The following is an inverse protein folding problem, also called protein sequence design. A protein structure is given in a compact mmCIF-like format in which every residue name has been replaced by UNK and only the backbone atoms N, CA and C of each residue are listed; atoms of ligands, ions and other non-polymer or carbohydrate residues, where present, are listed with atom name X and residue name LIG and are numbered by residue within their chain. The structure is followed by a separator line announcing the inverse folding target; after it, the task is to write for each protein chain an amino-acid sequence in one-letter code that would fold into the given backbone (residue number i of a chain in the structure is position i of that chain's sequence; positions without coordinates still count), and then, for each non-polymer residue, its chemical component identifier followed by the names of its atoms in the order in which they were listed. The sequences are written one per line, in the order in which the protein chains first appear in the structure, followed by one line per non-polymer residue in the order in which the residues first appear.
data_IF_103349505383
#
_entry.id   IF_103349505383
#
_cell.length_a   1.000
_cell.length_b   1.000
_cell.length_c   1.000
_cell.angle_alpha   90.00
_cell.angle_beta   90.00
_cell.angle_gamma   90.00
#
_symmetry.space_group_name_H-M   'P 1'
#
loop_
_entity.id
_entity.type
_entity.pdbx_description
1 polymer ?
#
# COMPACT_ATOMS: atom_id res chain seq x y z
N UNK A 1 -5.04 -10.34 -27.10
CA UNK A 1 -4.93 -9.31 -26.45
C UNK A 1 -3.32 -9.58 -25.46
N UNK A 2 -2.65 -8.23 -25.81
CA UNK A 2 -0.97 -8.51 -25.68
C UNK A 2 -0.77 -8.67 -24.22
N UNK A 3 -0.67 -9.61 -23.37
CA UNK A 3 0.13 -9.66 -22.28
C UNK A 3 1.16 -9.06 -21.77
N UNK A 4 1.80 -8.26 -22.75
CA UNK A 4 3.08 -7.27 -22.23
C UNK A 4 2.65 -6.36 -21.63
N UNK A 5 2.57 -6.53 -19.77
CA UNK A 5 2.73 -5.18 -19.33
C UNK A 5 3.85 -4.91 -19.33
N UNK A 6 4.59 -3.61 -19.02
CA UNK A 6 5.74 -3.30 -18.92
C UNK A 6 6.52 -3.60 -17.84
N UNK A 7 7.57 -3.78 -17.88
CA UNK A 7 7.95 -4.84 -16.26
C UNK A 7 7.61 -4.66 -15.55
N UNK A 8 8.14 -3.11 -15.23
CA UNK A 8 7.44 -2.24 -13.63
C UNK A 8 6.22 -2.70 -13.43
N UNK A 9 5.80 -2.70 -13.97
CA UNK A 9 3.97 -3.56 -13.64
C UNK A 9 3.87 -4.70 -13.41
N UNK A 10 4.22 -5.74 -14.41
CA UNK A 10 4.67 -7.07 -13.62
C UNK A 10 5.39 -7.30 -13.15
N UNK A 11 6.34 -6.59 -12.24
CA UNK A 11 7.25 -6.91 -11.50
C UNK A 11 6.27 -6.51 -10.01
N UNK A 12 5.65 -5.38 -10.09
CA UNK A 12 4.93 -4.19 -8.79
C UNK A 12 3.26 -5.26 -8.44
N UNK A 13 2.85 -6.18 -9.89
CA UNK A 13 1.56 -7.10 -9.36
C UNK A 13 1.69 -8.56 -8.88
N UNK A 14 3.36 -8.76 -9.12
CA UNK A 14 3.24 -9.83 -8.85
C UNK A 14 4.10 -10.16 -7.42
N UNK A 15 4.48 -9.11 -7.42
CA UNK A 15 4.62 -8.29 -5.57
C UNK A 15 3.47 -8.57 -4.43
N UNK A 16 2.59 -7.74 -5.52
CA UNK A 16 1.44 -7.63 -4.66
C UNK A 16 0.80 -9.58 -4.27
N UNK A 17 0.82 -9.92 -5.72
CA UNK A 17 0.09 -11.56 -5.75
C UNK A 17 0.84 -12.22 -4.73
N UNK A 18 2.22 -11.99 -4.61
CA UNK A 18 3.28 -12.81 -3.66
C UNK A 18 2.80 -12.22 -1.93
N UNK A 19 2.63 -11.14 -1.80
CA UNK A 19 2.39 -10.39 -0.54
C UNK A 19 0.90 -11.16 0.19
N UNK A 20 -0.35 -10.96 -1.00
CA UNK A 20 -1.37 -11.81 -0.31
C UNK A 20 -1.24 -12.77 -0.19
N UNK A 21 -0.22 -13.91 -0.95
CA UNK A 21 -0.13 -15.27 -0.46
C UNK A 21 0.97 -15.41 0.34
N UNK A 22 1.49 -14.42 1.05
CA UNK A 22 2.48 -14.48 2.17
C UNK A 22 1.13 -14.49 3.88
N UNK A 23 -0.07 -13.29 3.06
CA UNK A 23 -1.05 -13.39 3.87
C UNK A 23 -2.03 -14.52 4.33
N UNK A 24 -2.47 -15.22 3.26
CA UNK A 24 -3.48 -16.56 3.00
C UNK A 24 -1.97 -17.77 4.35
N UNK A 25 -0.78 -17.65 3.76
CA UNK A 25 0.26 -18.88 3.67
C UNK A 25 -0.06 -18.67 6.20
N UNK A 26 -0.10 -17.21 6.75
CA UNK A 26 -0.09 -16.74 7.70
C UNK A 26 -1.13 -17.25 8.56
N UNK A 27 -2.37 -16.74 7.81
CA UNK A 27 -3.76 -16.92 8.32
C UNK A 27 -3.44 -18.79 8.21
N UNK A 28 -3.26 -19.20 7.67
CA UNK A 28 -3.41 -20.69 7.52
C UNK A 28 -2.79 -21.67 8.37
N UNK A 29 -1.52 -20.77 9.01
CA UNK A 29 -0.82 -21.29 10.01
C UNK A 29 -1.11 -21.28 11.21
N UNK A 30 -1.81 -19.95 11.69
CA UNK A 30 -2.24 -19.55 12.97
C UNK A 30 -3.51 -20.53 12.97
N UNK A 31 -4.77 -20.83 12.17
CA UNK A 31 -5.88 -21.59 12.31
C UNK A 31 -5.13 -23.11 12.73
N UNK A 32 -3.81 -24.00 12.41
CA UNK A 32 -3.64 -24.84 12.48
C UNK A 32 -3.40 -24.73 13.98
N UNK A 33 -2.74 -23.87 14.49
CA UNK A 33 -2.04 -23.53 16.05
C UNK A 33 -3.38 -23.65 17.12
N UNK A 34 -4.65 -22.85 16.44
CA UNK A 34 -5.99 -22.61 17.17
C UNK A 34 -6.53 -23.56 17.52
N UNK A 35 -6.53 -25.08 16.46
CA UNK A 35 -7.20 -25.81 16.16
C UNK A 35 -7.01 -27.48 17.27
N UNK A 36 -6.41 -26.95 18.53
CA UNK A 36 -6.67 -28.45 19.37
C UNK A 36 -8.14 -28.90 20.06
N UNK A 37 -9.22 -27.70 19.26
CA UNK A 37 -10.96 -27.72 20.31
C UNK A 37 -12.00 -27.58 19.59
N UNK A 38 -11.63 -26.55 18.19
CA UNK A 38 -12.59 -25.88 17.45
C UNK A 38 -13.07 -26.52 16.34
N UNK A 39 -14.32 -26.02 15.70
CA UNK A 39 -14.76 -26.19 14.40
C UNK A 39 -14.37 -25.65 12.86
N UNK A 40 -13.71 -26.51 12.46
CA UNK A 40 -12.64 -25.72 11.11
C UNK A 40 -13.79 -24.54 10.68
N UNK A 41 -13.01 -23.12 10.87
CA UNK A 41 -12.93 -22.45 10.15
C UNK A 41 -12.76 -22.43 8.40
N UNK A 42 -13.30 -21.84 8.10
CA UNK A 42 -13.24 -22.03 6.41
C UNK A 42 -11.64 -21.27 6.06
N UNK A 43 -11.22 -21.70 4.93
CA UNK A 43 -9.88 -20.93 4.58
C UNK A 43 -9.97 -19.43 4.04
N UNK A 44 -9.14 -18.83 4.25
CA UNK A 44 -8.79 -17.70 4.32
C UNK A 44 -8.64 -17.55 2.61
N UNK A 45 -9.27 -17.13 1.76
CA UNK A 45 -9.07 -17.23 0.24
C UNK A 45 -9.50 -15.96 -0.35
N UNK A 46 -7.87 -15.41 -1.02
CA UNK A 46 -8.03 -13.84 -1.52
C UNK A 46 -7.49 -14.17 -2.83
N UNK A 47 -8.10 -13.50 -4.14
CA UNK A 47 -7.42 -13.67 -5.39
C UNK A 47 -7.76 -12.08 -6.22
N UNK A 48 -5.99 -12.21 -6.17
CA UNK A 48 -5.50 -10.70 -7.25
C UNK A 48 -5.80 -11.15 -8.49
N UNK A 49 -6.73 -10.04 -9.53
CA UNK A 49 -6.70 -10.20 -10.60
C UNK A 49 -6.48 -9.12 -11.42
N UNK A 50 -6.25 -9.07 -12.74
CA UNK A 50 -5.82 -8.12 -13.69
C UNK A 50 -6.43 -7.70 -14.14
N UNK A 51 -7.23 -6.09 -13.61
CA UNK A 51 -8.45 -5.94 -14.28
C UNK A 51 -7.74 -4.88 -16.04
N UNK A 52 -9.05 -4.58 -16.36
CA UNK A 52 -9.02 -3.37 -17.74
C UNK A 52 -8.52 -2.44 -17.61
N UNK A 53 -7.67 -2.46 -18.90
CA UNK A 53 -6.48 -0.99 -18.37
C UNK A 53 -7.41 0.53 -18.05
N UNK A 54 -6.98 1.30 -17.28
CA UNK A 54 -7.28 2.16 -17.21
C UNK A 54 -7.07 3.55 -18.08
N UNK A 55 -7.79 4.31 -18.91
CA UNK A 55 -7.32 5.66 -19.89
C UNK A 55 -7.75 6.90 -18.92
N UNK A 56 -6.78 7.61 -18.18
CA UNK A 56 -7.16 8.33 -18.12
C UNK A 56 -7.53 9.35 -18.93
N UNK A 57 -8.90 10.25 -19.56
CA UNK A 57 -8.98 11.37 -20.38
C UNK A 57 -7.99 12.45 -19.96
N UNK A 58 -7.01 12.39 -21.41
CA UNK A 58 -6.03 13.34 -21.62
C UNK A 58 -6.80 14.71 -21.63
N UNK A 59 -8.03 14.84 -22.06
CA UNK A 59 -8.38 16.19 -22.30
C UNK A 59 -9.85 16.59 -21.63
N UNK A 60 -9.67 17.24 -20.73
CA UNK A 60 -10.57 17.84 -19.96
C UNK A 60 -9.89 19.17 -19.29
N UNK A 61 -8.48 19.71 -19.45
CA UNK A 61 -7.61 20.68 -19.23
C UNK A 61 -7.76 21.59 -20.39
N UNK A 62 -8.69 23.13 -19.79
CA UNK A 62 -8.75 23.95 -21.02
C UNK A 62 -7.48 24.49 -20.82
N UNK A 63 -6.52 24.50 -20.75
CA UNK A 63 -5.74 25.19 -21.68
C UNK A 63 -4.15 24.77 -21.67
N UNK A 64 -3.27 24.71 -22.82
CA UNK A 64 -1.72 24.23 -23.04
C UNK A 64 -0.60 24.80 -22.75
N UNK A 65 -0.62 26.04 -21.28
CA UNK A 65 0.60 26.53 -21.38
C UNK A 65 0.80 25.96 -19.65
N UNK A 66 0.32 25.56 -18.74
CA UNK A 66 0.80 24.96 -17.87
C UNK A 66 0.70 23.02 -18.10
N UNK A 67 1.43 22.18 -17.80
CA UNK A 67 1.32 20.92 -17.26
C UNK A 67 0.58 20.69 -15.90
N UNK A 68 -0.62 20.95 -15.83
CA UNK A 68 -1.26 20.92 -14.85
C UNK A 68 -1.25 19.34 -14.42
N UNK A 69 -0.41 18.98 -13.51
CA UNK A 69 0.02 17.42 -13.29
C UNK A 69 -1.53 16.90 -12.27
N UNK A 70 -2.32 16.47 -12.42
CA UNK A 70 -3.64 15.55 -11.56
C UNK A 70 -2.73 15.09 -10.45
N UNK A 71 -3.78 15.99 -9.43
CA UNK A 71 -3.10 15.69 -8.17
C UNK A 71 -3.48 14.11 -7.50
N UNK A 72 -3.56 13.76 -6.78
CA UNK A 72 -3.60 12.33 -5.66
C UNK A 72 -5.64 12.04 -5.97
N UNK A 73 -5.96 13.09 -5.54
CA UNK A 73 -7.30 12.78 -5.22
C UNK A 73 -7.87 12.99 -6.15
N UNK A 74 -7.71 13.57 -7.38
CA UNK A 74 -8.20 13.71 -8.80
C UNK A 74 -8.13 12.36 -9.58
N UNK A 75 -6.92 12.07 -9.32
CA UNK A 75 -6.39 10.34 -9.77
C UNK A 75 -7.31 9.38 -9.69
N UNK A 76 -7.82 9.41 -8.07
CA UNK A 76 -8.67 8.61 -6.99
C UNK A 76 -9.96 8.64 -7.19
N UNK A 77 -10.51 9.81 -7.88
CA UNK A 77 -12.24 9.99 -8.28
C UNK A 77 -11.90 9.58 -9.37
N UNK A 78 -11.44 9.76 -10.22
CA UNK A 78 -11.27 9.33 -11.55
C UNK A 78 -11.34 8.35 -11.84
N UNK A 79 -10.55 7.20 -11.11
CA UNK A 79 -10.52 5.78 -10.87
C UNK A 79 -11.80 5.49 -10.24
N UNK A 80 -12.23 5.92 -9.27
CA UNK A 80 -13.66 5.72 -9.12
C UNK A 80 -14.26 6.10 -9.84
N UNK A 81 -14.73 6.44 -10.35
CA UNK A 81 -15.81 7.04 -11.34
C UNK A 81 -15.67 5.66 -12.49
N UNK A 82 -14.73 5.49 -12.77
CA UNK A 82 -14.84 4.26 -14.00
C UNK A 82 -14.57 3.18 -13.33
N UNK A 83 -15.02 2.62 -11.88
CA UNK A 83 -14.88 1.69 -11.49
C UNK A 83 -16.44 1.07 -10.97
N UNK A 84 -17.00 2.66 -10.50
CA UNK A 84 -18.54 2.94 -10.76
C UNK A 84 -19.57 2.77 -12.38
N UNK A 85 -18.91 2.92 -13.25
CA UNK A 85 -19.31 3.37 -14.73
C UNK A 85 -19.08 1.46 -14.82
N UNK A 86 -18.57 0.90 -14.32
CA UNK A 86 -18.23 -0.71 -14.62
C UNK A 86 -18.74 -1.84 -13.80
N UNK A 87 -19.25 -0.87 -12.90
CA UNK A 87 -19.99 -1.73 -12.01
C UNK A 87 -19.14 -2.85 -11.11
N UNK A 88 -18.10 -2.23 -10.51
CA UNK A 88 -17.15 -3.11 -10.28
C UNK A 88 -16.63 -3.04 -8.64
N UNK A 89 -17.37 -2.23 -8.21
CA UNK A 89 -17.20 -1.39 -7.03
C UNK A 89 -17.93 -2.80 -5.78
N UNK A 90 -18.05 -3.38 -5.93
CA UNK A 90 -18.48 -4.92 -4.84
C UNK A 90 -17.72 -3.95 -3.39
N UNK A 91 -18.04 -4.61 -2.41
CA UNK A 91 -17.99 -4.49 -1.17
C UNK A 91 -16.41 -5.25 -0.92
N UNK A 92 -16.37 -6.59 -1.18
CA UNK A 92 -15.96 -7.63 -1.23
C UNK A 92 -14.14 -7.14 -2.02
N UNK A 93 -14.02 -6.09 -2.74
CA UNK A 93 -12.62 -5.73 -3.45
C UNK A 93 -12.26 -4.96 -2.92
N UNK A 94 -10.50 -4.89 -3.20
CA UNK A 94 -9.75 -3.66 -2.92
C UNK A 94 -9.06 -3.47 -4.61
N UNK A 95 -9.25 -2.33 -5.44
CA UNK A 95 -9.22 -2.07 -6.77
C UNK A 95 -7.63 -0.74 -6.31
N UNK A 96 -6.58 -1.86 -6.94
CA UNK A 96 -5.37 -1.00 -7.01
C UNK A 96 -4.98 -0.78 -8.41
N UNK A 97 -4.87 0.84 -8.96
CA UNK A 97 -4.08 1.39 -9.97
C UNK A 97 -2.93 1.46 -10.21
N UNK A 98 -1.79 0.58 -10.71
CA UNK A 98 -0.93 0.98 -10.64
C UNK A 98 -0.69 2.25 -12.01
N UNK A 99 -0.42 3.49 -11.33
CA UNK A 99 0.15 4.35 -12.36
C UNK A 99 1.62 4.60 -12.99
N UNK A 100 1.70 5.27 -14.13
CA UNK A 100 3.18 6.06 -14.69
C UNK A 100 3.18 7.12 -14.84
N UNK A 101 2.99 7.87 -13.89
CA UNK A 101 3.60 9.24 -13.38
C UNK A 101 4.96 9.87 -12.95
N UNK A 102 6.16 9.27 -13.64
CA UNK A 102 7.22 9.45 -13.26
C UNK A 102 7.52 11.04 -12.33
N UNK A 103 7.06 11.96 -13.22
CA UNK A 103 7.38 13.04 -12.42
C UNK A 103 5.93 14.21 -12.12
N UNK A 104 5.30 13.60 -11.68
CA UNK A 104 3.98 13.95 -10.67
C UNK A 104 4.38 13.96 -9.92
N UNK A 105 4.72 14.97 -8.97
CA UNK A 105 4.80 15.20 -7.74
C UNK A 105 3.52 15.28 -6.85
N UNK A 106 2.38 15.55 -7.48
CA UNK A 106 1.19 15.86 -6.83
C UNK A 106 0.23 14.48 -6.17
N UNK A 107 0.86 13.53 -7.16
CA UNK A 107 0.47 11.90 -7.03
C UNK A 107 0.99 11.35 -6.01
N UNK A 108 2.75 11.59 -5.96
CA UNK A 108 3.68 11.62 -5.20
C UNK A 108 3.91 9.92 -5.55
N UNK A 109 4.39 9.09 -4.63
CA UNK A 109 4.24 7.83 -4.45
C UNK A 109 2.98 6.78 -4.78
N UNK A 110 1.98 7.33 -4.76
CA UNK A 110 0.15 7.02 -4.18
C UNK A 110 0.09 7.37 -3.30
N UNK A 111 -1.63 6.58 -2.71
CA UNK A 111 -2.38 6.53 -1.83
C UNK A 111 -3.84 5.97 -1.96
N UNK A 112 -4.45 6.25 -0.78
CA UNK A 112 -5.96 5.98 -0.74
C UNK A 112 -6.76 7.08 -0.64
N UNK A 113 -8.29 6.65 -1.09
CA UNK A 113 -9.04 7.14 -0.48
C UNK A 113 -9.62 6.74 0.30
N UNK A 114 -10.33 7.86 1.53
CA UNK A 114 -11.10 7.63 2.50
C UNK A 114 -12.50 7.29 2.01
N UNK A 115 -13.29 6.07 2.48
CA UNK A 115 -13.08 5.30 3.88
C UNK A 115 -12.14 4.29 3.86
N UNK A 116 -11.10 4.26 5.32
CA UNK A 116 -10.02 3.30 4.75
C UNK A 116 -10.62 1.60 4.89
N UNK A 117 -11.94 1.88 5.45
CA UNK A 117 -12.38 0.83 6.50
C UNK A 117 -13.02 -0.65 5.79
N UNK A 118 -13.51 -0.43 5.12
CA UNK A 118 -14.10 -1.66 5.03
C UNK A 118 -14.38 -2.04 3.60
N UNK A 119 -13.31 -3.24 3.09
CA UNK A 119 -13.82 -4.05 2.43
C UNK A 119 -15.43 -5.10 2.51
N UNK A 120 -16.13 -4.93 2.25
CA UNK A 120 -17.26 -6.11 2.66
C UNK A 120 -18.18 -5.17 3.50
N UNK A 121 -18.09 -4.18 4.45
CA UNK A 121 -18.71 -3.93 5.30
C UNK A 121 -20.62 -3.67 4.96
N UNK A 122 -21.29 -5.20 5.49
CA UNK A 122 -22.67 -4.76 5.20
C UNK A 122 -22.99 -4.58 7.28
N UNK A 123 -23.83 -3.41 7.10
CA UNK A 123 -24.69 -2.77 8.01
C UNK A 123 -24.54 -1.81 9.39
N UNK A 124 -24.85 -0.74 9.62
CA UNK A 124 -25.52 -0.76 10.23
C UNK A 124 -26.87 0.13 10.15
N UNK A 125 -28.06 -0.20 10.51
CA UNK A 125 -29.43 -0.23 10.56
C UNK A 125 -30.23 0.93 9.92
N UNK A 126 -30.67 0.95 8.82
CA UNK A 126 -31.49 2.31 8.11
C UNK A 126 -32.44 1.68 6.90
N UNK A 127 -33.54 1.42 7.18
CA UNK A 127 -34.44 1.25 5.73
C UNK A 127 -34.60 2.34 5.36
N UNK A 128 -34.81 2.64 4.09
CA UNK A 128 -34.93 4.02 3.26
C UNK A 128 -33.73 3.91 2.26
N UNK A 129 -33.85 3.59 1.03
CA UNK A 129 -33.42 4.00 -0.20
C UNK A 129 -31.42 3.86 -0.19
N UNK A 130 -30.69 2.87 1.00
CA UNK A 130 -29.88 3.12 2.52
C UNK A 130 -28.76 3.71 1.66
N UNK A 131 -27.86 4.90 2.68
CA UNK A 131 -26.38 5.14 2.27
C UNK A 131 -25.21 4.28 2.73
N UNK A 132 -25.72 3.38 2.95
CA UNK A 132 -24.95 1.65 3.40
C UNK A 132 -24.27 0.76 2.00
N UNK A 133 -24.22 1.22 0.85
CA UNK A 133 -23.50 -0.06 -0.10
C UNK A 133 -22.13 1.02 0.18
N UNK A 134 -21.08 0.21 1.07
CA UNK A 134 -19.83 1.01 1.06
C UNK A 134 -18.96 0.42 -0.46
N UNK A 135 -18.94 1.28 -1.10
CA UNK A 135 -18.25 0.90 -2.48
C UNK A 135 -16.49 0.37 -2.13
N UNK A 136 -16.35 -0.57 -2.99
CA UNK A 136 -14.71 -1.21 -2.75
C UNK A 136 -13.78 -0.16 -2.41
N UNK A 137 -13.03 -0.46 -1.36
CA UNK A 137 -11.51 0.09 -1.28
C UNK A 137 -10.89 0.22 -2.73
N UNK A 138 -10.11 1.42 -2.64
CA UNK A 138 -9.26 1.67 -3.34
C UNK A 138 -7.94 2.39 -3.56
N UNK A 139 -6.83 2.39 -4.19
CA UNK A 139 -5.27 2.77 -3.77
C UNK A 139 -4.87 2.91 -5.29
N UNK A 140 -3.82 3.78 -5.17
CA UNK A 140 -2.88 4.16 -6.39
C UNK A 140 -1.51 3.98 -5.81
N UNK A 141 -0.86 3.53 -7.07
CA UNK A 141 0.67 3.51 -6.35
C UNK A 141 1.11 3.72 -7.81
N UNK A 142 1.94 4.57 -7.97
CA UNK A 142 2.29 5.24 -8.83
C UNK A 142 4.05 4.69 -8.47
N UNK A 143 3.94 3.53 -9.59
CA UNK A 143 4.91 2.67 -9.79
C UNK A 143 6.16 3.30 -11.14
N UNK A 144 5.73 4.29 -11.79
CA UNK A 144 6.60 5.58 -12.37
C UNK A 144 7.14 6.29 -11.98
N UNK A 145 6.99 6.89 -10.77
CA UNK A 145 7.68 7.76 -9.92
C UNK A 145 8.64 6.49 -9.48
N UNK A 146 8.92 5.96 -8.93
CA UNK A 146 9.42 5.12 -7.83
C UNK A 146 10.32 4.39 -8.46
N UNK A 147 9.90 3.90 -9.68
CA UNK A 147 10.89 3.40 -10.98
C UNK A 147 12.33 3.96 -11.37
N UNK A 148 11.47 5.72 -11.27
CA UNK A 148 12.63 6.43 -12.57
C UNK A 148 13.91 6.91 -11.12
N UNK A 149 12.93 6.99 -9.97
CA UNK A 149 13.61 8.07 -9.24
C UNK A 149 14.49 7.18 -7.93
N UNK A 150 14.26 5.97 -7.59
CA UNK A 150 14.86 4.92 -6.25
C UNK A 150 14.99 3.64 -7.89
N UNK A 151 14.12 2.52 -7.62
CA UNK A 151 14.48 1.36 -8.11
C UNK A 151 13.26 0.57 -8.27
N UNK A 152 13.27 -0.43 -9.28
CA UNK A 152 12.48 -1.82 -9.05
C UNK A 152 12.04 -2.55 -7.63
N UNK A 153 12.82 -2.22 -7.03
CA UNK A 153 12.84 -3.08 -5.58
C UNK A 153 11.76 -2.14 -4.61
N UNK A 154 11.35 -0.49 -5.03
CA UNK A 154 11.03 0.10 -4.01
C UNK A 154 9.31 0.12 -4.84
N UNK A 155 9.24 -0.09 -6.31
CA UNK A 155 8.09 -0.12 -6.78
C UNK A 155 7.40 -1.39 -6.47
N UNK A 156 8.21 -2.29 -5.89
CA UNK A 156 7.29 -3.77 -5.52
C UNK A 156 6.98 -3.37 -3.93
N UNK A 157 7.19 -2.45 -3.06
CA UNK A 157 7.19 -2.22 -2.44
C UNK A 157 6.21 -1.15 -1.80
N UNK A 158 6.17 -0.08 -2.68
CA UNK A 158 5.08 0.75 -2.68
C UNK A 158 3.84 0.34 -3.37
N UNK A 159 3.54 -0.58 -4.17
CA UNK A 159 2.67 -0.81 -4.76
C UNK A 159 1.94 -2.22 -3.78
N UNK A 160 2.76 -2.97 -2.93
CA UNK A 160 1.92 -3.60 -1.72
C UNK A 160 1.98 -2.95 -0.71
N UNK A 161 2.55 -1.95 -0.35
CA UNK A 161 2.36 -0.58 0.87
C UNK A 161 0.73 -0.05 0.82
N UNK A 162 0.50 0.30 -0.56
CA UNK A 162 -0.75 1.37 -0.92
C UNK A 162 -1.74 0.05 -0.73
N UNK A 163 -1.69 -0.92 -1.31
CA UNK A 163 -2.42 -2.21 -0.75
C UNK A 163 -2.52 -1.99 0.59
N UNK A 164 -2.02 -2.49 1.09
CA UNK A 164 -2.03 -3.11 2.99
C UNK A 164 -2.78 -1.53 3.74
N UNK A 165 -2.46 -0.76 2.80
CA UNK A 165 -3.07 0.58 3.73
C UNK A 165 -4.92 0.65 3.55
N UNK A 166 -5.52 -0.11 2.79
CA UNK A 166 -6.31 -0.81 2.17
C UNK A 166 -7.25 -1.71 3.35
N UNK A 167 -6.34 -2.48 4.29
CA UNK A 167 -6.48 -3.84 5.05
C UNK A 167 -6.15 -3.32 6.23
N UNK A 168 -5.63 -2.38 6.66
CA UNK A 168 -4.68 -1.79 7.84
C UNK A 168 -5.62 -1.01 8.60
N UNK A 169 -6.71 -1.24 9.40
CA UNK A 169 -7.66 -0.67 9.86
C UNK A 169 -7.19 0.04 11.34
N UNK A 170 -7.09 1.41 11.63
CA UNK A 170 -6.04 1.98 12.91
C UNK A 170 -6.79 1.67 13.98
N UNK A 171 -7.59 0.65 14.47
CA UNK A 171 -7.82 -0.08 15.36
C UNK A 171 -7.27 -1.58 15.80
N UNK A 172 -7.09 -1.81 14.38
CA UNK A 172 -6.19 -3.19 14.60
C UNK A 172 -4.67 -2.79 14.30
N UNK A 173 -4.61 -1.94 14.12
CA UNK A 173 -3.05 -1.05 13.89
C UNK A 173 -2.76 -0.92 15.57
N UNK A 174 -3.51 -0.71 16.24
CA UNK A 174 -3.71 -0.20 17.53
C UNK A 174 -3.48 -1.46 18.33
N UNK A 175 -4.36 -2.65 17.79
CA UNK A 175 -4.13 -4.15 18.33
C UNK A 175 -2.80 -4.60 18.73
N UNK A 176 -2.07 -4.29 17.68
CA UNK A 176 -1.01 -5.53 16.98
C UNK A 176 0.06 -4.62 17.30
N UNK A 177 0.21 -3.12 16.84
CA UNK A 177 1.77 -2.32 16.98
C UNK A 177 1.41 -1.30 18.36
N UNK A 178 0.48 -1.56 19.30
CA UNK A 178 0.55 -0.40 20.44
C UNK A 178 0.68 0.87 19.47
N UNK A 179 0.14 1.49 18.19
CA UNK A 179 0.34 2.42 17.59
C UNK A 179 -0.59 2.82 16.35
N UNK A 180 -0.83 4.18 16.64
CA UNK A 180 -1.66 4.55 15.37
C UNK A 180 -1.16 4.67 14.28
N UNK A 181 0.16 4.50 13.92
CA UNK A 181 0.07 4.84 12.28
C UNK A 181 0.84 3.04 12.02
N UNK A 182 0.17 3.11 10.76
CA UNK A 182 0.40 1.46 10.47
C UNK A 182 1.68 1.01 9.49
N UNK A 183 1.98 2.33 9.85
CA UNK A 183 3.81 2.07 8.76
C UNK A 183 4.52 1.48 10.12
N UNK A 184 4.29 1.68 11.34
CA UNK A 184 4.69 1.40 12.69
C UNK A 184 4.60 -0.68 11.90
N UNK A 185 4.02 -1.18 11.81
CA UNK A 185 3.89 -2.54 11.49
C UNK A 185 4.85 -2.88 10.74
N UNK A 186 5.56 -2.27 9.96
CA UNK A 186 6.80 -2.72 9.10
C UNK A 186 8.04 -2.50 9.78
N UNK A 187 9.09 -3.57 9.40
CA UNK A 187 10.69 -3.67 9.89
C UNK A 187 11.50 -2.89 9.20
N UNK A 188 12.72 -2.30 9.86
CA UNK A 188 13.67 -1.76 9.44
C UNK A 188 14.98 -2.58 10.05
N UNK A 189 15.37 -3.67 9.13
CA UNK A 189 16.54 -4.41 10.11
C UNK A 189 18.05 -4.44 9.71
N UNK A 190 18.68 -4.22 10.64
CA UNK A 190 20.25 -3.71 9.88
C UNK A 190 20.65 -5.41 10.17
N UNK A 191 21.18 -5.62 8.75
CA UNK A 191 21.94 -6.86 8.10
C UNK A 191 22.91 -6.31 7.44
N UNK A 192 23.73 -7.85 7.00
CA UNK A 192 25.32 -7.74 6.34
C UNK A 192 26.15 -7.43 7.47
N UNK A 193 27.68 -7.45 6.48
CA UNK A 193 28.80 -7.49 7.78
C UNK A 193 28.68 -6.47 8.20
N UNK A 194 29.06 -6.43 9.49
CA UNK A 194 28.87 -5.07 10.59
C UNK A 194 27.87 -4.50 10.83
N UNK A 195 26.91 -4.88 10.19
CA UNK A 195 25.29 -3.98 10.35
C UNK A 195 24.95 -2.86 9.61
N UNK A 196 26.05 -2.67 8.67
CA UNK A 196 26.12 -1.48 7.38
C UNK A 196 24.58 -1.47 6.57
N UNK A 197 24.04 -2.39 6.42
CA UNK A 197 23.05 -2.87 5.48
C UNK A 197 21.62 -3.06 6.48
N UNK A 198 20.68 -1.68 5.89
CA UNK A 198 19.52 -1.21 6.10
C UNK A 198 18.70 -2.33 5.31
N UNK A 199 17.65 -3.67 5.42
CA UNK A 199 16.73 -4.19 4.97
C UNK A 199 15.37 -3.80 5.34
N UNK A 200 14.63 -3.11 4.43
CA UNK A 200 13.53 -2.36 4.95
C UNK A 200 12.30 -3.09 4.30
N UNK A 201 11.13 -3.42 5.06
CA UNK A 201 9.84 -3.95 4.75
C UNK A 201 8.88 -3.28 4.06
N UNK A 202 7.78 -3.14 3.25
CA UNK A 202 7.09 -2.74 2.83
C UNK A 202 6.16 -1.54 3.53
N UNK A 203 5.66 -2.24 4.49
CA UNK A 203 4.78 -1.12 5.27
C UNK A 203 6.24 0.07 6.01
N UNK A 204 7.28 -0.56 6.29
CA UNK A 204 8.74 0.66 6.80
C UNK A 204 9.07 1.42 5.83
N UNK A 205 8.94 0.73 4.51
CA UNK A 205 9.35 1.98 3.29
C UNK A 205 8.04 3.35 3.20
N UNK A 206 9.25 4.14 4.66
CA UNK A 206 8.51 5.50 4.59
C UNK A 206 9.31 6.25 3.38
N UNK A 207 8.46 6.94 2.93
CA UNK A 207 9.32 8.14 2.87
C UNK A 207 8.58 9.58 2.66
N UNK A 208 9.06 9.68 4.48
CA UNK A 208 8.63 10.29 4.98
C UNK A 208 10.16 11.63 4.78
N UNK A 209 10.58 12.56 3.52
CA UNK A 209 11.16 13.73 3.15
C UNK A 209 10.09 15.04 3.80
N UNK A 210 10.67 15.92 4.20
CA UNK A 210 10.58 17.50 4.36
C UNK A 210 9.80 17.89 2.82
N UNK A 211 8.70 18.70 2.92
CA UNK A 211 7.97 18.89 2.15
C UNK A 211 9.10 20.09 1.44
N UNK A 212 10.21 19.80 0.76
CA UNK A 212 10.67 20.51 0.70
C UNK A 212 11.91 19.96 -0.86
N UNK A 213 12.19 20.56 -1.93
CA UNK A 213 13.15 20.15 -2.94
C UNK A 213 14.54 19.47 -2.32
N UNK A 214 14.89 18.13 -2.00
CA UNK A 214 16.32 17.77 -2.04
C UNK A 214 16.23 17.37 -0.24
N UNK A 215 14.71 17.12 0.18
CA UNK A 215 15.04 16.31 1.91
C UNK A 215 15.21 14.83 2.31
N UNK A 216 15.97 14.32 0.96
CA UNK A 216 16.14 13.05 1.29
C UNK A 216 15.27 11.62 0.10
N UNK A 217 13.77 12.54 -0.15
CA UNK A 217 12.95 11.74 -1.09
C UNK A 217 13.06 12.27 -1.91
N UNK A 218 13.31 11.96 -3.48
CA UNK A 218 13.35 12.93 -4.28
C UNK A 218 11.90 13.30 -4.98
N UNK A 219 11.04 12.39 -4.47
CA UNK A 219 9.42 12.62 -5.24
C UNK A 219 8.39 12.18 -3.22
N UNK A 220 8.00 13.50 -3.62
CA UNK A 220 7.39 13.46 -1.74
C UNK A 220 5.81 12.78 -1.87
N UNK A 221 5.59 12.07 -1.04
CA UNK A 221 4.37 11.36 -0.73
C UNK A 221 3.84 11.81 0.50
N UNK A 222 2.91 11.99 0.32
CA UNK A 222 1.67 12.56 1.44
C UNK A 222 2.33 11.60 2.87
N UNK A 223 2.65 10.69 2.77
CA UNK A 223 2.20 10.42 4.42
C UNK A 223 2.37 10.09 5.77
N UNK A 224 1.76 9.74 6.24
CA UNK A 224 1.76 10.14 8.02
C UNK A 224 2.63 10.03 9.14
N UNK A 225 2.65 10.75 9.87
CA UNK A 225 3.27 10.69 11.39
C UNK A 225 4.84 10.53 11.54
N UNK A 226 5.15 11.39 12.15
CA UNK A 226 6.71 11.99 12.52
C UNK A 226 7.90 12.31 11.48
N UNK A 227 7.78 12.96 10.62
CA UNK A 227 9.11 13.96 9.88
C UNK A 227 10.03 13.46 10.02
N UNK A 228 10.38 14.13 12.25
CA UNK A 228 11.42 14.35 12.54
C UNK A 228 12.29 12.97 12.74
N UNK A 229 11.07 11.49 13.13
CA UNK A 229 11.74 10.34 13.36
C UNK A 229 12.59 9.68 12.15
N UNK A 230 11.89 9.81 11.06
CA UNK A 230 12.15 8.93 10.11
C UNK A 230 13.50 9.42 9.55
N UNK A 231 13.26 10.88 9.43
CA UNK A 231 14.62 11.24 8.71
C UNK A 231 15.87 11.58 9.27
N UNK A 232 15.83 11.27 10.87
CA UNK A 232 16.86 11.38 11.80
C UNK A 232 17.10 9.82 11.74
N UNK A 233 17.02 8.91 11.18
CA UNK A 233 17.09 7.41 11.02
C UNK A 233 17.60 6.65 9.81
N UNK A 234 17.32 7.30 8.53
CA UNK A 234 17.63 7.30 7.10
C UNK A 234 19.21 6.97 7.24
N UNK A 235 20.03 6.51 7.85
CA UNK A 235 21.23 5.71 8.12
C UNK A 235 22.12 6.16 7.56
N UNK A 236 22.31 7.26 6.68
CA UNK A 236 22.81 8.04 5.90
C UNK A 236 24.51 8.91 6.91
N UNK A 237 23.38 9.21 7.93
CA UNK A 237 24.10 10.37 8.92
C UNK A 237 23.72 9.85 10.00
N UNK A 238 23.77 9.50 11.09
CA UNK A 238 23.76 9.18 12.86
C UNK A 238 24.79 9.22 13.67
N UNK A 239 24.73 10.67 13.96
CA UNK A 239 25.83 11.34 15.15
C UNK A 239 25.10 10.20 16.12
N UNK A 240 26.46 9.20 16.48
CA UNK A 240 26.79 8.15 17.37
C UNK A 240 26.19 6.98 17.29
N UNK A 241 25.83 6.35 15.97
CA UNK A 241 25.90 4.94 15.70
C UNK A 241 26.90 4.17 14.92
N UNK A 242 27.84 3.86 15.39
CA UNK A 242 28.85 3.50 14.65
C UNK A 242 28.59 1.38 14.26
N UNK A 243 28.59 1.00 12.70
CA UNK A 243 28.85 1.60 11.98
C UNK A 243 27.52 1.98 11.06
N UNK A 244 27.74 3.25 10.48
CA UNK A 244 26.66 3.86 9.50
C UNK A 244 26.23 3.51 8.94
N UNK A 245 24.67 3.35 8.10
CA UNK A 245 24.45 2.51 7.23
C UNK A 245 24.65 3.16 5.71
N UNK A 246 24.99 2.77 4.96
CA UNK A 246 25.56 3.01 3.39
C UNK A 246 24.75 1.63 2.61
N UNK A 247 23.74 0.90 2.92
CA UNK A 247 23.34 0.28 1.71
C UNK A 247 22.06 -0.21 2.21
N UNK A 248 21.09 0.25 1.70
CA UNK A 248 19.39 -0.21 1.21
C UNK A 248 19.68 -1.60 0.90
N UNK A 249 18.39 -2.39 1.05
CA UNK A 249 18.02 -3.14 0.63
C UNK A 249 16.29 -3.73 0.97
N UNK A 250 15.41 -3.61 -0.46
CA UNK A 250 14.28 -3.61 -0.20
C UNK A 250 13.76 -4.46 -0.32
N UNK A 251 12.86 -5.49 0.28
CA UNK A 251 11.82 -6.94 0.56
C UNK A 251 10.89 -6.51 0.61
N UNK A 252 9.77 -7.95 0.08
CA UNK A 252 8.54 -8.06 -0.52
C UNK A 252 8.24 -8.42 0.75
N UNK A 253 8.94 -9.46 1.46
CA UNK A 253 8.76 -9.96 2.50
C UNK A 253 8.23 -8.91 3.79
N UNK A 254 6.70 -9.33 4.17
CA UNK A 254 5.55 -8.60 5.41
C UNK A 254 6.56 -9.03 6.42
N UNK A 255 6.38 -7.88 7.41
CA UNK A 255 6.81 -8.33 8.93
C UNK A 255 5.12 -8.80 9.35
N UNK A 256 6.10 -9.98 10.51
CA UNK A 256 4.92 -10.70 11.43
C UNK A 256 3.85 -9.85 11.95
N UNK A 257 4.03 -8.52 12.29
CA UNK A 257 3.02 -7.37 12.62
C UNK A 257 2.28 -7.20 11.63
N UNK A 258 2.62 -6.83 10.24
CA UNK A 258 2.35 -6.62 9.32
C UNK A 258 1.29 -7.64 8.57
N UNK A 259 1.36 -8.75 9.16
CA UNK A 259 0.88 -10.38 8.42
C UNK A 259 -0.78 -10.59 9.64
N UNK A 260 -0.03 -10.53 10.58
CA UNK A 260 -1.35 -10.07 11.76
C UNK A 260 -1.99 -9.46 11.93
N UNK A 261 -1.95 -8.34 11.70
CA UNK A 261 -2.76 -7.05 11.39
C UNK A 261 -3.60 -7.18 9.87
N UNK A 262 -3.24 -7.44 8.82
CA UNK A 262 -3.80 -7.70 7.38
C UNK A 262 -5.26 -9.06 7.95
N UNK A 263 -4.25 -10.11 8.50
CA UNK A 263 -5.35 -11.52 8.68
C UNK A 263 -6.65 -11.17 9.34
N UNK A 264 -6.19 -10.49 10.94
CA UNK A 264 -7.04 -10.07 11.76
C UNK A 264 -8.08 -9.08 10.78
N UNK A 265 -7.71 -8.07 9.92
CA UNK A 265 -9.01 -7.21 9.46
C UNK A 265 -9.56 -8.57 7.78
N UNK A 266 -8.76 -8.80 7.03
CA UNK A 266 -9.60 -9.92 6.24
C UNK A 266 -10.61 -11.24 6.98
N UNK A 267 -9.87 -11.37 8.79
CA UNK A 267 -10.91 -12.15 8.94
C UNK A 267 -12.27 -11.73 9.40
N UNK A 268 -12.37 -10.61 9.63
CA UNK A 268 -13.26 -9.35 10.46
C UNK A 268 -14.58 -9.59 9.41
N UNK A 269 -13.92 -8.97 7.97
CA UNK A 269 -14.46 -8.88 6.56
C UNK A 269 -15.62 -9.77 6.31
N UNK A 270 -15.03 -11.11 6.65
CA UNK A 270 -15.43 -12.32 6.54
C UNK A 270 -17.10 -12.52 7.10
N UNK A 271 -16.52 -12.43 8.06
CA UNK A 271 -17.84 -12.52 9.31
C UNK A 271 -19.53 -11.54 9.49
#
# INVERSE_FOLDING_TARGET
MSDDWPTPFRDAFAAVEDAVGQIQAYAADQSLVSDSTAVSESELTVHVERGPPVRFPLLSVSQPTDLAFPSLPTVLDAFRDQLRDRGALDGSTCHLLLCWSPFNYRVGYGGTISPNDLIGSAGSDTDEDGPNAVDGAQTVANIGATAVWDSRAVSRNIAIHEVLHTFLSPDIVADVGDTRCDHNLGTATRTGPEGRTLRVSPMATAYAGPDEFGGGTRFHGTGCYDHDEFARHDGYEADGIEPAIDRFEYTTELSEATLEAATQYLTRVRS
#
